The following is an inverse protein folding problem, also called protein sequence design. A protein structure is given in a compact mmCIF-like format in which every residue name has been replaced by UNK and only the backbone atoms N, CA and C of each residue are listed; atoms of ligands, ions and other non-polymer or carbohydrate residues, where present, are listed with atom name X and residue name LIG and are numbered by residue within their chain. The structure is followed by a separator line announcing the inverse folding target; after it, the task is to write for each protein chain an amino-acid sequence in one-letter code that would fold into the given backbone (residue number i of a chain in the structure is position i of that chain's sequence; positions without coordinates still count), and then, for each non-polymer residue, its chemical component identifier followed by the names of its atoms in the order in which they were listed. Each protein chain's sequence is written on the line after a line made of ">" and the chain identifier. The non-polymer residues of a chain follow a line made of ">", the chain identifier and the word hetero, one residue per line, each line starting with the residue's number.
data_IF_058358613630
#
_entry.id   IF_058358613630
#
_cell.length_a   1.000
_cell.length_b   1.000
_cell.length_c   1.000
_cell.angle_alpha   90.00
_cell.angle_beta   90.00
_cell.angle_gamma   90.00
#
_symmetry.space_group_name_H-M   'P 1'
#
loop_
_entity.id
_entity.type
_entity.pdbx_description
1 polymer ?
#
# COMPACT_ATOMS: atom_id res chain seq x y z
N UNK A 1 -3.28 11.71 -13.11
CA UNK A 1 -3.97 11.99 -11.44
C UNK A 1 -2.59 12.47 -10.95
N UNK A 2 -2.58 13.23 -10.42
CA UNK A 2 -0.67 14.41 -9.34
C UNK A 2 -0.98 13.41 -8.38
N UNK A 3 -0.06 13.52 -7.68
CA UNK A 3 0.34 13.45 -6.15
C UNK A 3 -0.37 14.73 -5.27
N UNK A 4 -0.44 15.97 -5.93
CA UNK A 4 -0.77 16.87 -5.15
C UNK A 4 -2.57 16.66 -4.85
N UNK A 5 -3.09 15.79 -5.58
CA UNK A 5 -4.19 15.69 -5.06
C UNK A 5 -4.60 14.77 -4.48
N UNK A 6 -3.56 14.04 -3.84
CA UNK A 6 -3.46 12.98 -3.02
C UNK A 6 -3.86 13.84 -1.59
N UNK A 7 -4.11 12.65 -0.20
CA UNK A 7 -4.05 13.48 1.30
C UNK A 7 -2.81 12.58 1.41
N UNK A 8 -1.80 13.54 1.98
CA UNK A 8 -0.69 12.67 2.85
C UNK A 8 -0.79 11.81 3.83
N UNK A 9 -0.22 11.23 4.33
CA UNK A 9 -0.94 10.67 5.86
C UNK A 9 0.70 10.03 6.63
N UNK A 10 0.95 9.39 7.62
CA UNK A 10 2.39 9.05 8.22
C UNK A 10 2.22 7.69 8.26
N UNK A 11 3.13 6.90 7.80
CA UNK A 11 3.08 5.58 8.30
C UNK A 11 3.72 5.26 9.41
N UNK A 12 2.98 4.30 10.03
CA UNK A 12 3.17 3.27 11.39
C UNK A 12 4.47 2.55 11.28
N UNK A 13 5.20 2.41 11.99
CA UNK A 13 5.87 1.28 12.05
C UNK A 13 6.01 0.52 13.07
N UNK A 14 5.05 0.04 13.55
CA UNK A 14 4.59 -0.50 14.95
C UNK A 14 5.37 -2.27 14.60
N UNK A 15 6.21 -2.09 16.36
CA UNK A 15 6.78 -2.93 16.34
C UNK A 15 6.03 -4.77 16.67
N UNK A 16 5.04 -3.98 17.01
CA UNK A 16 3.73 -5.58 17.12
C UNK A 16 1.87 -4.60 17.09
N UNK A 17 2.16 -5.64 16.35
CA UNK A 17 0.62 -5.31 15.68
C UNK A 17 -0.64 -6.05 17.30
N UNK A 18 -1.33 -4.27 17.50
CA UNK A 18 -2.80 -4.91 18.39
C UNK A 18 -3.56 -5.16 18.30
N UNK A 19 -3.88 -5.39 17.16
CA UNK A 19 -5.15 -5.64 16.39
C UNK A 19 -5.40 -6.95 15.94
N UNK A 20 -4.04 -7.95 15.67
CA UNK A 20 -4.14 -9.17 15.08
C UNK A 20 -4.10 -10.08 16.78
N UNK A 21 -4.17 -9.90 17.68
CA UNK A 21 -4.39 -10.40 19.06
C UNK A 21 -5.23 -11.60 18.92
N UNK A 22 -4.97 -12.94 19.53
CA UNK A 22 -6.01 -13.73 19.61
C UNK A 22 -6.98 -13.54 20.57
N UNK A 23 -8.33 -13.96 20.24
CA UNK A 23 -9.03 -14.30 21.09
C UNK A 23 -9.68 -12.44 21.23
N UNK A 24 -9.55 -11.31 20.66
CA UNK A 24 -9.88 -10.07 20.43
C UNK A 24 -10.52 -9.77 19.08
N UNK A 25 -12.16 -9.54 19.10
CA UNK A 25 -12.60 -8.57 18.02
C UNK A 25 -11.73 -8.19 17.49
N UNK A 26 -12.03 -8.23 16.36
CA UNK A 26 -10.95 -6.85 15.49
C UNK A 26 -11.86 -5.65 15.23
N UNK A 27 -11.64 -4.45 15.91
CA UNK A 27 -12.36 -3.72 15.42
C UNK A 27 -12.82 -3.61 13.86
N UNK A 28 -14.06 -2.73 13.63
CA UNK A 28 -14.98 -2.65 12.88
C UNK A 28 -15.40 -1.26 12.48
N UNK A 29 -14.13 -0.43 12.02
CA UNK A 29 -14.41 0.85 12.05
C UNK A 29 -15.06 1.37 10.13
N UNK A 30 -14.30 0.39 9.62
CA UNK A 30 -14.70 0.79 8.11
C UNK A 30 -14.75 -0.62 7.13
N UNK A 31 -15.00 -0.19 5.62
CA UNK A 31 -15.11 -1.39 4.73
C UNK A 31 -14.10 -0.48 3.78
N UNK A 32 -12.22 -0.54 4.28
CA UNK A 32 -11.82 0.32 2.94
C UNK A 32 -10.82 -0.71 2.34
N UNK A 33 -10.08 0.03 1.46
CA UNK A 33 -9.63 -1.17 -0.17
C UNK A 33 -8.77 -0.40 -0.55
N UNK A 34 -7.21 -0.42 -0.90
CA UNK A 34 -6.76 0.13 -1.87
C UNK A 34 -7.72 0.51 -3.11
N UNK A 35 -7.86 1.80 -3.92
CA UNK A 35 -8.14 2.04 -4.74
C UNK A 35 -7.53 1.74 -6.26
N UNK A 36 -7.29 0.89 -6.41
CA UNK A 36 -6.29 -0.44 -7.36
C UNK A 36 -5.94 0.47 -8.94
N UNK A 37 -7.20 0.55 -9.35
CA UNK A 37 -7.54 1.58 -10.61
C UNK A 37 -6.87 3.10 -10.43
N UNK A 38 -7.01 3.66 -9.55
CA UNK A 38 -6.28 5.12 -9.02
C UNK A 38 -5.30 5.19 -8.82
N UNK A 39 -4.71 3.73 -8.13
CA UNK A 39 -2.95 3.38 -7.87
C UNK A 39 -2.25 3.35 -9.48
N UNK A 40 -2.95 2.23 -10.22
CA UNK A 40 -2.28 2.44 -12.22
C UNK A 40 -2.42 3.24 -12.48
N UNK A 41 -3.15 4.09 -12.15
CA UNK A 41 -3.42 5.75 -12.94
C UNK A 41 -2.04 6.81 -12.75
N UNK A 42 -2.17 6.71 -11.23
CA UNK A 42 -1.40 7.72 -10.54
C UNK A 42 0.45 7.16 -10.89
N UNK A 43 0.97 5.97 -11.13
CA UNK A 43 1.76 5.38 -11.85
C UNK A 43 2.32 5.91 -13.15
N UNK A 44 1.14 5.08 -13.64
CA UNK A 44 1.40 5.83 -15.48
C UNK A 44 1.52 6.83 -16.06
N UNK A 45 0.84 7.96 -15.05
CA UNK A 45 0.70 9.35 -15.19
C UNK A 45 1.75 10.26 -14.66
N UNK A 46 2.84 9.22 -13.83
CA UNK A 46 4.12 10.08 -12.85
C UNK A 46 5.39 9.27 -12.96
N UNK A 47 5.52 8.04 -13.83
CA UNK A 47 6.44 6.70 -13.89
C UNK A 47 8.01 7.85 -14.01
N UNK A 48 7.79 9.06 -14.95
CA UNK A 48 9.26 8.96 -15.06
C UNK A 48 9.83 9.99 -13.85
N UNK A 49 9.19 10.02 -12.79
CA UNK A 49 9.58 10.63 -12.09
C UNK A 49 9.67 9.64 -10.25
N UNK A 50 9.20 8.72 -10.81
CA UNK A 50 8.96 7.67 -9.93
C UNK A 50 10.34 6.78 -10.07
N UNK A 51 10.49 5.93 -8.68
CA UNK A 51 11.56 4.97 -8.17
C UNK A 51 10.88 3.77 -7.70
N UNK A 52 10.31 3.56 -6.86
CA UNK A 52 9.45 2.86 -5.84
C UNK A 52 8.04 3.23 -5.87
N UNK A 53 7.07 2.40 -5.63
CA UNK A 53 5.32 2.32 -5.35
C UNK A 53 5.40 1.10 -4.40
N UNK A 54 5.15 1.89 -3.17
CA UNK A 54 4.43 0.27 -2.11
C UNK A 54 3.28 0.40 -1.92
N UNK A 55 2.62 -0.53 -1.51
CA UNK A 55 1.13 -0.53 -1.26
C UNK A 55 1.06 -0.92 -0.05
N UNK A 56 0.05 -0.61 1.26
CA UNK A 56 -0.44 -0.98 2.55
C UNK A 56 -1.15 -0.78 3.11
N UNK A 57 -0.98 -0.86 4.36
CA UNK A 57 -2.15 -0.42 5.71
C UNK A 57 -1.27 0.64 6.28
N UNK A 58 -1.52 1.68 6.80
CA UNK A 58 -0.76 2.73 7.16
C UNK A 58 -0.30 2.41 8.75
N UNK A 59 -1.38 2.03 9.44
CA UNK A 59 -1.51 1.81 10.88
C UNK A 59 -0.40 0.29 10.93
N UNK A 60 -0.29 -0.42 10.37
CA UNK A 60 0.44 -1.72 10.34
C UNK A 60 1.73 -1.79 8.97
N UNK A 61 2.17 -0.80 8.86
CA UNK A 61 2.96 -0.44 7.49
C UNK A 61 3.79 -1.72 7.50
N UNK A 62 4.73 -2.17 8.04
CA UNK A 62 6.15 -2.82 8.28
C UNK A 62 5.75 -4.59 7.56
N UNK A 63 4.24 -5.08 7.92
CA UNK A 63 3.85 -6.00 8.13
C UNK A 63 2.90 -6.38 7.06
N UNK A 64 2.09 -5.38 6.90
CA UNK A 64 1.45 -5.45 5.23
C UNK A 64 1.55 -4.44 4.20
N UNK A 65 2.51 -4.38 3.98
CA UNK A 65 2.96 -3.55 3.01
C UNK A 65 4.17 -4.65 1.62
N UNK A 66 3.64 -4.19 0.71
CA UNK A 66 4.67 -4.30 -0.42
C UNK A 66 4.81 -3.94 -1.39
N UNK A 67 5.61 -3.81 -2.38
CA UNK A 67 6.14 -2.95 -3.66
C UNK A 67 5.36 -3.76 -4.78
N UNK A 68 4.39 -2.64 -5.61
CA UNK A 68 3.59 -2.20 -6.63
C UNK A 68 4.53 -2.49 -8.02
N UNK A 69 5.26 -1.44 -7.71
CA UNK A 69 5.76 -0.84 -9.24
C UNK A 69 7.16 -0.28 -8.07
N UNK A 70 8.19 -0.70 -9.82
CA UNK A 70 9.63 -0.02 -9.49
C UNK A 70 9.94 0.13 -10.51
N UNK A 71 11.24 1.27 -11.50
CA UNK A 71 11.61 1.51 -12.62
C UNK A 71 12.03 0.24 -13.26
N UNK A 72 12.97 -0.53 -12.54
CA UNK A 72 13.62 -1.71 -13.18
C UNK A 72 12.24 -2.17 -13.27
N UNK A 73 11.79 -2.74 -13.22
CA UNK A 73 10.88 -3.97 -13.29
C UNK A 73 9.30 -3.59 -14.17
N UNK A 74 8.70 -2.55 -13.57
CA UNK A 74 7.65 -2.16 -13.88
C UNK A 74 6.67 -2.83 -12.48
N UNK A 75 5.35 -3.19 -13.28
CA UNK A 75 4.59 -3.37 -12.40
C UNK A 75 4.82 -5.31 -11.90
N UNK A 76 4.66 -5.51 -10.59
CA UNK A 76 4.86 -6.40 -9.77
C UNK A 76 3.81 -7.60 -9.93
N UNK A 77 4.04 -8.63 -10.26
CA UNK A 77 2.77 -9.68 -10.56
C UNK A 77 2.12 -9.97 -9.49
N UNK A 78 2.91 -9.73 -8.15
CA UNK A 78 2.83 -10.65 -6.62
C UNK A 78 3.08 -9.71 -5.63
N UNK A 79 3.20 -8.91 -4.91
CA UNK A 79 3.65 -7.96 -4.00
C UNK A 79 4.64 -8.98 -3.12
N UNK A 80 5.56 -8.46 -2.72
CA UNK A 80 6.62 -9.56 -1.78
C UNK A 80 6.40 -11.11 -2.49
N UNK A 81 6.76 -11.01 -3.82
CA UNK A 81 7.38 -12.48 -4.25
C UNK A 81 8.73 -12.58 -4.23
N UNK A 82 9.14 -13.17 -3.01
CA UNK A 82 10.04 -14.01 -2.43
C UNK A 82 11.69 -13.48 -1.85
N UNK A 83 11.70 -12.61 -2.15
CA UNK A 83 12.54 -11.76 -0.87
C UNK A 83 12.59 -10.35 -0.85
N UNK A 84 11.68 -10.56 0.59
CA UNK A 84 11.97 -9.70 1.45
C UNK A 84 10.95 -9.64 2.92
N UNK A 85 11.96 -9.73 3.91
CA UNK A 85 12.00 -9.80 5.54
C UNK A 85 10.49 -10.38 5.93
N UNK A 86 11.11 -11.56 6.53
CA UNK A 86 9.50 -12.20 8.16
C UNK A 86 8.39 -11.80 7.74
N UNK A 87 7.49 -13.16 6.93
CA UNK A 87 6.07 -13.18 7.43
C UNK A 87 5.38 -12.03 7.08
N UNK A 88 5.71 -11.32 6.45
CA UNK A 88 5.00 -9.77 5.78
C UNK A 88 4.16 -9.94 4.66
N UNK A 89 2.64 -10.40 5.25
CA UNK A 89 1.48 -10.43 3.72
C UNK A 89 1.58 -8.76 3.45
N UNK A 90 1.00 -9.42 2.46
CA UNK A 90 0.55 -8.02 1.82
C UNK A 90 -0.83 -7.94 2.10
N UNK A 91 -1.46 -6.84 2.35
CA UNK A 91 -3.02 -6.23 3.01
C UNK A 91 -3.65 -5.05 1.78
N UNK A 92 -4.30 -5.62 1.19
CA UNK A 92 -5.07 -4.32 0.48
C UNK A 92 -6.25 -3.84 0.79
N UNK A 93 -6.78 -4.41 2.04
CA UNK A 93 -8.26 -3.66 2.69
C UNK A 93 -7.84 -3.99 3.92
N UNK A 94 -8.38 -2.98 4.76
CA UNK A 94 -8.56 -3.41 6.37
C UNK A 94 -10.12 -2.59 6.70
N UNK A 95 -10.00 -3.35 7.89
CA UNK A 95 -11.80 -2.99 8.36
C UNK A 95 -11.76 -2.38 9.44
N UNK A 96 -10.13 -1.93 9.66
CA UNK A 96 -10.18 -0.38 11.04
C UNK A 96 -8.53 0.93 10.53
N UNK A 97 -8.10 -0.05 9.32
CA UNK A 97 -6.63 1.43 9.31
C UNK A 97 -6.86 1.33 8.00
N UNK A 98 -5.99 2.66 7.33
CA UNK A 98 -6.17 3.30 6.31
C UNK A 98 -5.19 2.28 5.15
N UNK A 99 -6.14 2.08 4.19
CA UNK A 99 -5.31 1.67 3.29
C UNK A 99 -4.55 2.77 2.43
N UNK A 100 -2.91 2.37 2.07
CA UNK A 100 -2.36 3.93 1.84
C UNK A 100 -1.08 3.13 0.80
N UNK A 101 -0.36 4.28 -0.02
CA UNK A 101 1.08 3.57 -0.82
C UNK A 101 1.92 5.17 0.00
N UNK A 102 3.51 3.91 -0.54
CA UNK A 102 4.00 5.02 0.37
C UNK A 102 5.31 4.87 -1.44
N UNK A 103 5.31 6.56 -1.69
CA UNK A 103 6.05 6.43 -2.56
C UNK A 103 7.72 6.94 -3.10
N UNK A 104 8.72 6.54 -3.24
CA UNK A 104 10.49 6.60 -3.64
C UNK A 104 10.22 7.43 -4.99
N UNK A 105 10.42 8.71 -5.07
CA UNK A 105 11.13 9.74 -5.88
C UNK A 105 12.22 8.95 -7.02
N UNK A 106 12.05 9.62 -8.44
CA UNK A 106 13.51 9.61 -8.02
C UNK A 106 14.71 10.57 -7.88
N UNK A 107 14.20 11.45 -6.67
CA UNK A 107 15.09 12.33 -6.29
C UNK A 107 15.62 11.81 -4.76
N UNK A 108 15.29 11.05 -4.74
CA UNK A 108 15.20 10.02 -3.16
C UNK A 108 14.53 10.53 -2.14
N UNK A 109 13.48 11.50 -2.74
CA UNK A 109 12.53 12.08 -1.64
C UNK A 109 11.18 10.60 -1.70
N UNK A 110 10.50 10.67 -0.13
CA UNK A 110 9.84 9.82 -0.46
C UNK A 110 8.81 10.99 0.49
N UNK A 111 7.15 10.40 0.02
CA UNK A 111 5.97 10.79 0.33
C UNK A 111 5.03 9.62 0.72
N UNK A 112 4.21 9.55 1.22
CA UNK A 112 2.96 8.39 1.74
C UNK A 112 1.60 9.44 1.57
N UNK A 113 0.66 8.11 1.14
CA UNK A 113 -0.62 9.02 0.81
C UNK A 113 -1.86 8.13 0.87
N UNK A 114 -2.77 8.14 1.51
CA UNK A 114 -4.24 7.81 1.58
C UNK A 114 -4.79 7.38 0.34
N UNK A 115 -5.32 6.15 -0.33
CA UNK A 115 -5.08 5.87 -1.40
C UNK A 115 -6.26 4.28 -1.27
N UNK A 116 -7.52 4.80 -1.15
CA UNK A 116 -8.87 3.61 -0.54
C UNK A 116 -10.10 4.27 -1.33
N UNK A 117 -10.64 3.09 -1.30
CA UNK A 117 -12.11 3.40 -1.45
C UNK A 117 -12.94 2.41 -0.85
N UNK A 118 -14.64 2.52 -0.63
CA UNK A 118 -15.33 1.28 -0.21
C UNK A 118 -15.14 0.26 -0.22
N UNK A 119 -15.09 -0.52 0.55
CA UNK A 119 -14.84 -2.20 -0.58
C UNK A 119 -14.07 -3.37 0.45
N UNK A 120 -14.37 -4.20 0.11
CA UNK A 120 -13.91 -5.79 1.05
C UNK A 120 -12.74 -6.31 0.30
N UNK A 121 -11.94 -5.93 -0.85
CA UNK A 121 -11.24 -6.90 -1.37
C UNK A 121 -9.88 -7.00 -0.95
N UNK A 122 -9.49 -8.11 -0.26
CA UNK A 122 -8.07 -8.52 0.65
C UNK A 122 -6.90 -8.59 -0.08
N UNK A 123 -7.19 -8.95 -1.81
CA UNK A 123 -6.15 -9.50 -2.37
C UNK A 123 -5.47 -8.32 -3.52
N UNK A 124 -4.58 -8.82 -3.80
CA UNK A 124 -3.92 -7.74 -4.89
C UNK A 124 -3.79 -7.93 -6.54
N UNK A 125 -4.07 -7.34 -7.21
CA UNK A 125 -4.39 -7.01 -8.27
C UNK A 125 -3.64 -6.64 -9.16
N UNK A 126 -2.85 -7.94 -10.12
CA UNK A 126 -1.89 -7.08 -11.14
C UNK A 126 -1.97 -5.87 -11.68
N UNK A 127 -1.94 -5.33 -12.40
CA UNK A 127 -1.65 -3.63 -12.54
C UNK A 127 -0.92 -3.89 -13.89
N UNK A 128 0.01 -4.53 -14.40
CA UNK A 128 0.63 -4.32 -15.54
C UNK A 128 -0.12 -4.36 -17.00
N UNK A 129 -1.69 -4.60 -16.80
CA UNK A 129 -2.26 -4.99 -17.97
C UNK A 129 -2.13 -3.64 -19.25
#
# INVERSE_FOLDING_TARGET
>A
MRFQDLVPIELNVIESSTVYQPGKPRPKEHDWQIDWERLRQLILDNSERLDEVKAGIAEDWVRTHGTVWDRTRGFYRKPNDSYDYDDTVFWGYSSWGTPAIAVIFADETEASYRLYKEGMDYNYHYLGK
#
